data_IF_179044116061
#
_entry.id   IF_179044116061
#
_cell.length_a   1.000
_cell.length_b   1.000
_cell.length_c   1.000
_cell.angle_alpha   90.00
_cell.angle_beta   90.00
_cell.angle_gamma   90.00
#
_symmetry.space_group_name_H-M   'P 1'
#
loop_
_entity.id
_entity.type
_entity.pdbx_description
1 polymer ?
#
# COMPACT_ATOMS: atom_id res chain seq x y z
N UNK A 1 -42.95 -43.36 67.80
CA UNK A 1 -44.22 -41.95 68.16
C UNK A 1 -44.05 -40.87 66.66
N UNK A 2 -44.72 -39.89 66.86
CA UNK A 2 -45.12 -39.12 65.48
C UNK A 2 -45.53 -39.48 64.29
N UNK A 3 -46.49 -39.66 64.05
CA UNK A 3 -47.17 -38.91 62.92
C UNK A 3 -46.86 -37.50 62.79
N UNK A 4 -47.18 -37.44 61.51
CA UNK A 4 -48.62 -37.01 60.85
C UNK A 4 -48.63 -35.99 59.47
N UNK A 5 -49.60 -36.70 58.27
CA UNK A 5 -49.85 -36.10 57.13
C UNK A 5 -49.24 -34.66 56.56
N UNK A 6 -48.70 -35.17 54.99
CA UNK A 6 -50.04 -35.05 53.85
C UNK A 6 -50.09 -33.35 53.32
N UNK A 7 -49.05 -32.71 51.85
CA UNK A 7 -49.48 -32.20 51.47
C UNK A 7 -50.16 -30.90 50.88
N UNK A 8 -49.21 -29.59 51.08
CA UNK A 8 -50.10 -28.35 50.13
C UNK A 8 -48.71 -28.25 49.12
N UNK A 9 -49.94 -27.79 48.03
CA UNK A 9 -49.36 -27.50 46.22
C UNK A 9 -48.78 -25.91 46.52
N UNK A 10 -47.41 -25.73 46.38
CA UNK A 10 -47.53 -24.31 45.86
C UNK A 10 -47.24 -23.99 44.73
N UNK A 11 -47.73 -23.19 43.68
CA UNK A 11 -47.60 -22.53 42.45
C UNK A 11 -46.65 -21.91 42.41
N UNK A 12 -45.23 -21.92 42.05
CA UNK A 12 -44.13 -21.07 41.86
C UNK A 12 -44.22 -20.84 40.43
N UNK A 13 -44.74 -19.39 39.79
CA UNK A 13 -44.27 -18.58 38.54
C UNK A 13 -42.70 -18.57 37.93
N UNK A 14 -42.40 -19.42 37.29
CA UNK A 14 -41.00 -19.38 36.79
C UNK A 14 -41.31 -18.49 35.54
N UNK A 15 -40.83 -17.05 35.39
CA UNK A 15 -40.57 -16.11 34.59
C UNK A 15 -39.39 -16.81 33.35
N UNK A 16 -39.89 -16.90 32.48
CA UNK A 16 -39.26 -17.79 31.20
C UNK A 16 -38.29 -16.45 30.86
N UNK A 17 -37.09 -16.68 31.21
CA UNK A 17 -36.06 -15.33 30.68
C UNK A 17 -36.01 -16.21 29.21
N UNK A 18 -36.53 -14.88 28.46
CA UNK A 18 -36.11 -15.32 26.58
C UNK A 18 -34.90 -14.72 26.54
N UNK A 19 -34.09 -15.29 25.91
CA UNK A 19 -32.52 -15.30 25.46
C UNK A 19 -32.65 -14.28 24.37
N UNK A 20 -32.73 -13.09 24.29
CA UNK A 20 -32.43 -12.22 22.80
C UNK A 20 -30.99 -12.78 22.81
N UNK A 21 -30.68 -13.34 22.26
CA UNK A 21 -29.37 -13.49 21.03
C UNK A 21 -29.92 -12.29 20.20
N UNK A 22 -28.58 -11.60 20.51
CA UNK A 22 -28.69 -10.47 19.25
C UNK A 22 -27.88 -11.28 17.95
N UNK A 23 -28.66 -11.49 17.38
CA UNK A 23 -27.75 -12.10 16.05
C UNK A 23 -27.41 -10.06 15.88
N UNK A 24 -26.42 -9.95 15.69
CA UNK A 24 -25.65 -9.09 15.13
C UNK A 24 -24.91 -9.36 13.81
N UNK A 25 -26.22 -9.32 12.45
CA UNK A 25 -25.76 -9.17 11.22
C UNK A 25 -24.16 -8.40 11.06
N UNK A 26 -23.18 -8.60 11.01
CA UNK A 26 -21.96 -8.23 10.08
C UNK A 26 -22.25 -8.36 8.70
N UNK A 27 -23.43 -7.25 8.43
CA UNK A 27 -23.05 -7.28 6.86
C UNK A 27 -22.11 -6.71 6.13
N UNK A 28 -21.02 -8.21 6.04
CA UNK A 28 -19.95 -7.43 5.02
C UNK A 28 -20.73 -7.22 4.08
N UNK A 29 -20.11 -5.94 3.23
CA UNK A 29 -21.01 -5.77 2.26
C UNK A 29 -19.42 -5.90 1.09
N UNK A 30 -19.24 -7.37 0.56
CA UNK A 30 -18.58 -7.65 -0.64
C UNK A 30 -18.75 -6.59 -1.78
N UNK A 31 -18.22 -5.29 -1.79
CA UNK A 31 -18.65 -4.55 -2.91
C UNK A 31 -17.37 -5.50 -3.70
N UNK A 32 -17.42 -5.34 -4.93
CA UNK A 32 -16.38 -5.24 -5.68
C UNK A 32 -16.21 -3.75 -6.43
N UNK A 33 -14.74 -3.47 -6.72
CA UNK A 33 -14.47 -1.88 -7.12
C UNK A 33 -15.01 -2.40 -8.73
N UNK A 34 -14.36 -1.30 -9.21
CA UNK A 34 -14.66 -1.16 -10.73
C UNK A 34 -13.68 -2.08 -11.38
N UNK A 35 -12.77 -2.68 -10.83
CA UNK A 35 -11.63 -3.89 -11.22
C UNK A 35 -12.12 -4.74 -11.16
N UNK A 36 -13.63 -5.14 -10.53
CA UNK A 36 -13.47 -6.47 -9.97
C UNK A 36 -13.04 -6.94 -8.79
N UNK A 37 -12.21 -6.32 -8.06
CA UNK A 37 -11.76 -6.89 -6.69
C UNK A 37 -12.53 -6.82 -5.41
N UNK A 38 -12.84 -8.04 -4.46
CA UNK A 38 -13.11 -7.67 -3.31
C UNK A 38 -12.32 -7.04 -2.52
N UNK A 39 -13.67 -5.92 -1.91
CA UNK A 39 -13.49 -4.83 -1.22
C UNK A 39 -13.30 -5.31 0.45
N UNK A 40 -12.03 -5.27 0.97
CA UNK A 40 -12.34 -5.06 2.50
C UNK A 40 -11.51 -3.76 2.79
N UNK A 41 -11.67 -2.88 3.58
CA UNK A 41 -10.69 -1.14 4.01
C UNK A 41 -10.00 -2.26 5.21
N UNK A 42 -9.54 -3.14 5.18
CA UNK A 42 -8.73 -3.78 6.15
C UNK A 42 -7.36 -3.46 6.06
N UNK A 43 -6.90 -2.78 6.56
CA UNK A 43 -5.19 -3.00 7.32
C UNK A 43 -4.81 -4.28 7.96
N UNK A 44 -5.53 -5.42 7.70
CA UNK A 44 -5.07 -6.89 7.67
C UNK A 44 -4.57 -7.20 6.60
N UNK A 45 -4.25 -7.03 5.34
CA UNK A 45 -3.48 -7.07 4.50
C UNK A 45 -2.19 -6.08 3.64
N UNK A 46 -2.50 -5.10 4.99
CA UNK A 46 -0.76 -4.30 4.57
C UNK A 46 0.09 -4.60 5.07
N UNK A 47 1.41 -4.73 4.64
CA UNK A 47 2.69 -5.15 5.43
C UNK A 47 3.76 -4.64 4.20
N UNK A 48 4.62 -5.24 4.60
CA UNK A 48 6.17 -5.37 3.91
C UNK A 48 6.54 -6.71 3.59
N UNK A 49 6.99 -7.03 2.31
CA UNK A 49 7.67 -8.21 1.84
C UNK A 49 9.23 -8.35 1.40
N UNK A 50 9.73 -9.03 2.49
CA UNK A 50 11.29 -8.90 1.86
C UNK A 50 11.64 -10.00 0.70
N UNK A 51 12.79 -10.17 0.08
CA UNK A 51 13.19 -10.85 -0.83
C UNK A 51 14.18 -10.78 -1.56
N UNK A 52 14.70 -11.58 -2.84
CA UNK A 52 15.74 -11.37 -3.54
C UNK A 52 15.27 -10.96 -5.25
N UNK A 53 15.06 -9.93 -5.50
CA UNK A 53 14.35 -9.63 -7.02
C UNK A 53 15.32 -10.55 -8.15
N UNK A 54 14.31 -11.20 -9.13
CA UNK A 54 14.76 -12.06 -9.79
C UNK A 54 14.57 -11.59 -11.27
N UNK A 55 13.55 -11.40 -11.57
CA UNK A 55 13.47 -10.46 -12.88
C UNK A 55 11.70 -9.94 -12.93
N UNK A 56 11.67 -8.85 -13.82
CA UNK A 56 10.45 -8.35 -13.65
C UNK A 56 9.33 -8.49 -15.88
N UNK A 57 8.50 -8.00 -15.44
CA UNK A 57 7.75 -7.80 -16.89
C UNK A 57 7.29 -6.03 -16.93
N UNK A 58 7.90 -5.30 -17.85
CA UNK A 58 7.21 -4.39 -17.97
C UNK A 58 5.95 -4.57 -19.31
N UNK A 59 4.28 -4.10 -18.72
CA UNK A 59 3.30 -3.96 -19.49
C UNK A 59 3.39 -2.75 -19.81
N UNK A 60 2.77 -2.61 -21.33
CA UNK A 60 2.30 -1.62 -22.06
C UNK A 60 0.79 -1.13 -22.02
N UNK A 61 0.19 0.17 -22.15
CA UNK A 61 -1.26 0.19 -22.42
C UNK A 61 -1.86 -0.91 -23.36
N UNK A 62 -1.10 -0.99 -24.55
CA UNK A 62 -0.96 -2.05 -25.47
C UNK A 62 -1.61 -3.61 -25.22
N UNK A 63 -0.93 -3.99 -24.04
CA UNK A 63 -0.76 -5.00 -23.55
C UNK A 63 -1.58 -5.19 -22.59
N UNK A 64 -2.22 -4.29 -21.80
CA UNK A 64 -3.28 -4.29 -20.27
C UNK A 64 -3.97 -3.03 -20.30
N UNK A 65 -4.76 -3.14 -19.96
CA UNK A 65 -6.18 -1.98 -19.41
C UNK A 65 -5.47 -1.11 -18.31
N UNK A 66 -4.36 -1.58 -17.69
CA UNK A 66 -3.93 -0.97 -16.18
C UNK A 66 -2.45 -1.58 -16.31
N UNK A 67 -1.56 -1.07 -16.94
CA UNK A 67 0.14 -1.47 -17.08
C UNK A 67 0.45 -1.72 -15.86
N UNK A 68 1.29 -2.60 -14.81
CA UNK A 68 1.97 -2.70 -14.23
C UNK A 68 3.26 -2.97 -14.62
N UNK A 69 4.26 -3.04 -13.94
CA UNK A 69 5.42 -3.63 -13.56
C UNK A 69 5.44 -4.77 -12.73
N UNK A 70 5.22 -6.24 -12.99
CA UNK A 70 5.41 -7.41 -12.29
C UNK A 70 6.76 -7.43 -12.02
N UNK A 71 7.39 -7.13 -10.68
CA UNK A 71 8.66 -7.67 -10.19
C UNK A 71 8.26 -8.80 -9.27
N UNK A 72 9.28 -9.84 -10.21
CA UNK A 72 9.13 -10.73 -9.50
C UNK A 72 10.21 -11.46 -8.54
N UNK A 73 10.05 -11.97 -6.99
CA UNK A 73 11.50 -11.73 -6.26
C UNK A 73 11.22 -13.63 -5.83
N UNK A 74 12.09 -14.12 -4.75
CA UNK A 74 12.60 -14.92 -4.12
C UNK A 74 12.26 -14.51 -2.86
N UNK A 75 11.56 -15.19 -1.88
CA UNK A 75 11.29 -14.51 -1.10
C UNK A 75 11.74 -15.76 0.51
N UNK A 76 12.58 -16.73 -0.16
CA UNK A 76 13.27 -17.90 0.54
C UNK A 76 12.76 -18.89 0.96
N UNK A 77 11.26 -19.20 0.72
CA UNK A 77 10.34 -19.98 0.74
C UNK A 77 9.89 -20.94 -0.47
N UNK A 78 10.86 -21.30 -1.63
CA UNK A 78 10.94 -22.04 -2.67
C UNK A 78 10.29 -21.16 -3.74
N UNK A 79 9.05 -20.50 -3.41
CA UNK A 79 7.99 -19.57 -4.37
C UNK A 79 8.83 -18.55 -4.81
N UNK A 80 8.63 -18.15 -6.32
CA UNK A 80 8.33 -17.27 -6.61
C UNK A 80 7.19 -16.41 -6.26
N UNK A 81 7.52 -15.11 -6.04
CA UNK A 81 6.44 -14.19 -5.45
C UNK A 81 6.52 -12.90 -6.25
N UNK A 82 5.16 -11.97 -6.76
CA UNK A 82 5.19 -11.06 -7.70
C UNK A 82 4.72 -10.18 -6.91
N UNK A 83 4.94 -8.73 -7.16
CA UNK A 83 4.77 -7.49 -6.64
C UNK A 83 4.72 -6.96 -7.86
N UNK A 84 2.89 -6.12 -8.07
CA UNK A 84 2.15 -5.68 -9.24
C UNK A 84 2.43 -4.00 -9.05
N UNK A 85 3.37 -3.35 -9.43
CA UNK A 85 4.15 -1.85 -9.04
C UNK A 85 3.17 -0.95 -10.61
N UNK A 86 2.15 -0.34 -9.81
CA UNK A 86 1.17 0.57 -10.98
C UNK A 86 2.01 1.53 -11.70
N UNK A 87 2.09 1.53 -12.75
CA UNK A 87 3.02 2.62 -14.03
C UNK A 87 1.77 3.13 -14.63
N UNK A 88 0.42 2.77 -14.70
CA UNK A 88 -0.40 4.15 -15.33
C UNK A 88 -1.64 3.76 -14.43
N UNK A 89 -2.60 4.93 -14.42
CA UNK A 89 -3.93 4.62 -13.81
C UNK A 89 -4.90 4.46 -14.80
N UNK A 90 -6.04 4.15 -14.02
CA UNK A 90 -7.10 3.98 -15.69
C UNK A 90 -8.15 4.95 -15.60
N UNK A 91 -8.02 6.19 -14.74
CA UNK A 91 -8.13 7.91 -15.01
C UNK A 91 -7.87 8.40 -15.83
N UNK A 92 -8.62 9.05 -16.41
CA UNK A 92 -8.16 9.97 -17.38
C UNK A 92 -6.24 10.83 -17.37
N UNK A 93 -6.02 11.26 -16.14
CA UNK A 93 -5.08 11.94 -15.49
C UNK A 93 -3.89 10.83 -15.34
N UNK A 94 -2.96 10.24 -16.46
CA UNK A 94 -2.46 8.89 -16.09
C UNK A 94 -1.04 8.99 -15.28
N UNK A 95 -0.27 10.65 -15.27
CA UNK A 95 0.95 10.80 -14.83
C UNK A 95 0.85 10.73 -13.74
N UNK A 96 2.56 9.84 -13.34
CA UNK A 96 2.61 9.97 -11.84
C UNK A 96 3.77 10.69 -11.53
N UNK A 97 4.05 10.96 -10.16
CA UNK A 97 4.86 11.78 -9.31
C UNK A 97 5.66 9.99 -8.80
N UNK A 98 7.16 9.86 -9.39
CA UNK A 98 7.85 9.40 -8.41
C UNK A 98 9.43 10.26 -7.88
N UNK A 99 9.96 9.39 -6.93
CA UNK A 99 10.69 9.90 -5.99
C UNK A 99 11.41 8.87 -5.58
N UNK A 100 12.91 9.16 -6.08
CA UNK A 100 13.83 8.32 -6.36
C UNK A 100 15.41 8.66 -4.98
N UNK A 101 15.53 7.74 -4.01
CA UNK A 101 16.59 8.04 -3.70
C UNK A 101 18.01 7.41 -3.52
N UNK A 102 19.27 7.50 -3.98
CA UNK A 102 19.82 6.30 -4.54
C UNK A 102 20.62 6.03 -3.31
N UNK A 103 20.68 6.99 -2.03
CA UNK A 103 21.81 6.55 -1.19
C UNK A 103 20.79 7.29 0.53
N UNK A 104 19.30 6.03 0.22
CA UNK A 104 18.59 6.40 1.52
C UNK A 104 19.18 6.13 2.71
N UNK A 105 18.84 7.18 3.85
CA UNK A 105 18.57 7.03 5.03
C UNK A 105 17.60 7.30 6.04
N UNK A 106 17.04 6.04 6.53
CA UNK A 106 16.15 6.40 7.22
C UNK A 106 15.90 5.68 8.70
N UNK A 107 15.04 6.17 9.67
CA UNK A 107 15.15 4.97 10.56
C UNK A 107 14.15 4.01 10.78
N UNK A 108 13.49 4.09 9.46
CA UNK A 108 12.95 2.74 8.69
C UNK A 108 13.93 1.19 8.36
N UNK A 109 15.27 1.67 8.30
CA UNK A 109 15.98 0.81 7.54
C UNK A 109 16.29 -0.60 8.86
N UNK A 110 16.42 0.42 10.24
CA UNK A 110 16.40 -0.72 11.28
C UNK A 110 15.94 -1.69 11.56
N UNK A 111 14.35 -1.53 11.08
CA UNK A 111 13.27 -2.16 11.36
C UNK A 111 13.24 -3.21 10.10
N UNK A 112 13.57 -2.71 9.37
CA UNK A 112 13.81 -3.78 7.96
C UNK A 112 14.33 -4.38 7.82
N UNK A 113 15.81 -4.36 8.69
CA UNK A 113 17.12 -5.04 7.94
C UNK A 113 16.88 -6.26 8.92
N UNK A 114 16.22 -6.20 10.15
CA UNK A 114 16.43 -7.82 11.00
C UNK A 114 15.12 -8.73 10.42
N UNK A 115 14.35 -8.22 9.63
CA UNK A 115 12.73 -8.96 9.20
C UNK A 115 13.76 -10.44 8.32
N UNK A 116 13.13 -11.20 8.81
CA UNK A 116 13.07 -12.73 7.89
C UNK A 116 12.79 -12.58 6.48
N UNK A 117 13.08 -13.13 5.46
CA UNK A 117 12.37 -13.32 4.27
C UNK A 117 10.97 -13.84 4.45
N UNK A 118 10.42 -13.51 3.42
CA UNK A 118 8.58 -13.37 3.55
C UNK A 118 8.02 -12.52 3.41
N UNK A 119 6.55 -12.41 3.56
CA UNK A 119 5.68 -11.52 4.42
C UNK A 119 5.88 -10.84 5.63
N UNK A 120 5.63 -9.50 6.16
CA UNK A 120 5.26 -9.21 7.75
C UNK A 120 4.36 -8.54 7.37
N UNK A 121 2.93 -8.58 8.31
CA UNK A 121 2.12 -7.80 8.28
C UNK A 121 2.01 -6.85 8.88
N UNK A 122 1.43 -5.22 8.90
CA UNK A 122 1.66 -4.38 9.43
C UNK A 122 0.32 -3.27 9.57
N UNK A 123 0.25 -2.88 10.46
CA UNK A 123 -0.94 -2.11 10.70
C UNK A 123 -0.66 -0.66 11.42
N UNK A 124 -0.93 0.46 11.24
CA UNK A 124 -0.48 2.12 11.70
C UNK A 124 -0.79 2.01 13.53
N UNK A 125 -0.95 0.90 14.43
CA UNK A 125 -1.81 0.67 15.74
C UNK A 125 -0.69 -0.35 16.22
N UNK A 126 0.09 -1.12 15.14
CA UNK A 126 0.97 -2.40 15.96
C UNK A 126 2.45 -1.76 16.74
N UNK A 127 2.97 -0.50 16.34
CA UNK A 127 3.77 -0.07 17.14
C UNK A 127 5.43 -0.56 16.38
N UNK A 128 5.03 -1.08 15.39
CA UNK A 128 6.30 -2.11 14.68
C UNK A 128 6.99 -1.27 13.63
N UNK A 129 6.26 0.00 13.12
CA UNK A 129 7.08 0.89 12.47
C UNK A 129 6.98 0.56 10.97
N UNK A 130 6.43 -0.61 10.50
CA UNK A 130 6.60 -0.83 9.26
C UNK A 130 4.77 -0.31 8.69
N UNK A 131 4.07 0.49 8.78
CA UNK A 131 3.38 1.50 8.43
C UNK A 131 3.84 2.80 7.80
N UNK A 132 4.09 2.41 6.78
CA UNK A 132 4.47 3.81 5.95
C UNK A 132 3.45 4.68 5.18
N UNK A 133 3.92 5.65 5.84
CA UNK A 133 2.94 7.09 5.15
C UNK A 133 3.96 8.15 4.93
N UNK A 134 3.88 8.61 3.43
CA UNK A 134 4.79 9.70 3.00
C UNK A 134 4.57 11.10 4.30
N UNK A 135 3.51 11.36 4.72
CA UNK A 135 3.79 12.58 5.22
C UNK A 135 3.85 12.30 6.79
N UNK A 136 3.27 11.46 7.15
CA UNK A 136 3.79 11.22 8.92
C UNK A 136 4.33 10.15 9.44
N UNK A 137 5.23 9.24 8.26
CA UNK A 137 6.25 8.71 8.99
C UNK A 137 6.96 10.26 9.41
N UNK A 138 8.16 9.56 10.43
CA UNK A 138 8.84 10.85 11.00
C UNK A 138 10.52 9.75 10.55
N UNK A 139 11.27 10.47 10.56
CA UNK A 139 11.32 11.54 9.47
C UNK A 139 9.95 11.56 8.34
N UNK A 140 9.26 12.54 7.45
CA UNK A 140 8.67 12.08 6.08
C UNK A 140 9.37 11.34 5.11
N UNK A 141 9.05 10.78 4.30
CA UNK A 141 9.70 10.24 3.53
C UNK A 141 10.24 10.37 2.08
N UNK A 142 9.47 11.26 1.82
CA UNK A 142 9.67 12.24 0.40
C UNK A 142 9.74 13.87 0.95
N UNK A 143 10.28 14.55 0.23
CA UNK A 143 10.02 16.09 0.34
C UNK A 143 8.93 16.23 -1.43
N UNK A 144 7.68 16.26 -1.27
CA UNK A 144 6.97 16.61 -2.37
C UNK A 144 6.93 17.33 -4.08
N UNK A 145 7.86 18.85 -3.04
CA UNK A 145 8.44 19.30 -4.12
C UNK A 145 9.61 18.89 -4.72
N UNK A 146 10.52 17.16 -4.52
CA UNK A 146 11.22 16.76 -5.19
C UNK A 146 10.90 15.69 -6.07
N UNK A 147 9.79 15.72 -5.98
CA UNK A 147 9.03 14.26 -7.10
C UNK A 147 9.29 14.97 -8.39
N UNK A 148 9.55 14.21 -9.06
CA UNK A 148 9.60 14.46 -10.79
C UNK A 148 8.08 13.63 -11.46
N UNK A 149 7.45 14.87 -11.94
CA UNK A 149 6.16 14.38 -12.88
C UNK A 149 6.29 13.09 -14.01
N UNK A 150 6.41 12.01 -14.12
CA UNK A 150 6.51 11.08 -15.44
C UNK A 150 5.02 10.90 -16.38
N UNK A 151 5.47 10.68 -17.66
CA UNK A 151 4.27 10.08 -17.86
C UNK A 151 3.91 8.85 -17.43
N UNK A 152 2.96 8.34 -17.84
CA UNK A 152 2.54 6.58 -18.02
C UNK A 152 3.51 6.15 -19.05
N UNK A 153 3.44 4.75 -18.63
CA UNK A 153 3.95 4.01 -19.72
C UNK A 153 3.67 3.90 -21.13
N UNK A 154 2.33 4.22 -21.35
CA UNK A 154 1.67 4.58 -22.89
C UNK A 154 1.88 5.86 -23.77
N UNK A 155 2.46 6.48 -23.01
CA UNK A 155 3.15 7.62 -23.97
C UNK A 155 4.56 7.23 -24.63
N UNK A 156 4.21 7.41 -25.81
CA UNK A 156 4.89 7.54 -26.99
C UNK A 156 6.10 8.29 -26.59
N UNK A 157 6.35 9.23 -25.94
CA UNK A 157 7.36 9.68 -25.01
C UNK A 157 7.93 8.81 -24.44
N UNK A 158 9.42 8.00 -24.98
CA UNK A 158 10.21 6.54 -24.30
C UNK A 158 11.17 7.54 -23.31
N UNK A 159 11.41 8.70 -23.46
CA UNK A 159 12.44 9.76 -22.51
C UNK A 159 12.29 9.82 -21.16
N UNK A 160 10.51 9.87 -20.76
CA UNK A 160 9.51 10.42 -19.67
C UNK A 160 8.88 9.59 -19.48
N UNK A 161 8.79 8.28 -19.74
CA UNK A 161 7.78 7.42 -19.20
C UNK A 161 7.83 6.63 -17.81
N UNK A 162 7.56 6.67 -16.79
CA UNK A 162 7.73 5.46 -15.38
C UNK A 162 8.45 4.34 -15.75
N UNK A 163 8.23 3.61 -16.76
CA UNK A 163 8.51 2.16 -16.80
C UNK A 163 10.43 2.30 -17.56
N UNK A 164 10.70 3.53 -18.03
CA UNK A 164 11.89 3.86 -18.17
C UNK A 164 12.61 4.33 -17.03
N UNK A 165 12.10 5.07 -16.24
CA UNK A 165 12.69 5.47 -14.96
C UNK A 165 13.40 4.14 -13.71
N UNK A 166 11.79 2.98 -13.80
CA UNK A 166 11.99 2.08 -12.83
C UNK A 166 13.05 0.56 -13.44
N UNK A 167 12.85 0.77 -15.13
CA UNK A 167 13.73 -0.24 -15.55
C UNK A 167 14.86 -0.71 -15.43
N UNK A 168 15.80 0.62 -15.39
CA UNK A 168 17.36 0.89 -14.98
C UNK A 168 17.51 0.60 -13.07
N UNK A 169 17.01 0.24 -12.75
CA UNK A 169 16.55 0.84 -10.96
C UNK A 169 16.38 -0.94 -10.89
N UNK A 170 15.14 -1.06 -11.38
CA UNK A 170 14.85 -3.33 -10.57
C UNK A 170 16.34 -4.08 -11.50
N UNK A 171 16.68 -3.38 -12.76
CA UNK A 171 18.01 -4.42 -13.54
C UNK A 171 19.30 -3.97 -12.69
N UNK A 172 19.67 -2.84 -11.70
CA UNK A 172 20.72 -3.05 -11.28
C UNK A 172 20.72 -3.97 -9.65
N UNK A 173 19.62 -3.94 -8.90
CA UNK A 173 19.02 -4.85 -8.23
C UNK A 173 18.86 -5.74 -8.02
N UNK A 174 18.59 -6.24 -9.45
CA UNK A 174 18.57 -7.99 -9.92
C UNK A 174 19.98 -8.33 -10.08
N UNK A 175 20.75 -7.27 -10.74
CA UNK A 175 22.06 -7.84 -11.03
C UNK A 175 23.14 -7.93 -10.07
N UNK A 176 22.75 -7.06 -8.84
CA UNK A 176 23.01 -7.32 -7.75
C UNK A 176 23.01 -8.34 -6.91
N UNK A 177 21.69 -8.60 -6.78
CA UNK A 177 21.44 -9.72 -5.67
C UNK A 177 20.88 -8.66 -4.53
N UNK A 178 20.62 -7.53 -4.82
CA UNK A 178 19.90 -6.67 -3.64
C UNK A 178 18.87 -7.44 -2.99
N UNK A 179 18.67 -6.46 -1.48
CA UNK A 179 17.26 -7.96 -0.77
C UNK A 179 16.29 -6.52 -1.38
N UNK A 180 15.07 -6.92 -1.77
CA UNK A 180 14.36 -5.73 -1.92
C UNK A 180 13.17 -6.33 -0.59
N UNK A 181 12.47 -5.20 -0.48
CA UNK A 181 11.53 -4.63 0.52
C UNK A 181 10.44 -4.09 -0.30
N UNK A 182 9.33 -4.81 -0.43
CA UNK A 182 8.16 -3.99 -1.12
C UNK A 182 6.92 -3.83 -0.33
N UNK A 183 6.56 -2.68 0.08
CA UNK A 183 5.66 -2.53 0.59
C UNK A 183 3.96 -2.25 0.12
N UNK A 184 3.05 -2.57 0.62
CA UNK A 184 1.50 -2.80 -0.17
C UNK A 184 0.81 -3.59 0.86
N UNK A 185 -0.20 -3.88 -0.73
CA UNK A 185 -1.16 -5.21 0.08
C UNK A 185 -1.17 -6.50 -0.59
N UNK A 186 -1.10 -7.36 0.40
CA UNK A 186 -1.21 -8.24 0.36
C UNK A 186 -2.92 -9.71 -0.40
N UNK A 187 -2.23 -9.80 -1.66
CA UNK A 187 -3.39 -10.83 -2.20
C UNK A 187 -3.49 -12.08 -2.32
N UNK A 188 -2.70 -12.65 -1.99
CA UNK A 188 -2.39 -14.23 -1.12
C UNK A 188 -1.28 -15.08 -1.96
N UNK A 189 -0.92 -14.36 -3.15
CA UNK A 189 0.11 -15.13 -4.40
C UNK A 189 1.05 -14.09 -4.67
N UNK A 190 1.10 -12.67 -4.08
CA UNK A 190 1.51 -11.87 -4.33
C UNK A 190 1.32 -10.27 -3.75
N UNK A 191 1.88 -9.10 -3.72
CA UNK A 191 2.00 -8.04 -3.54
C UNK A 191 1.52 -6.84 -4.35
N UNK A 192 0.36 -6.01 -3.89
CA UNK A 192 -0.48 -4.97 -5.04
C UNK A 192 -0.44 -3.38 -4.12
N UNK A 193 -0.79 -2.22 -4.44
CA UNK A 193 -1.01 -1.21 -4.24
C UNK A 193 0.61 -0.39 -3.96
N UNK A 194 1.25 -0.76 -4.66
CA UNK A 194 2.62 -0.10 -4.57
C UNK A 194 2.43 1.36 -5.02
N UNK A 195 2.00 2.13 -4.06
CA UNK A 195 2.03 3.36 -3.99
C UNK A 195 1.69 4.24 -2.92
N UNK A 196 1.55 5.53 -3.21
CA UNK A 196 0.71 6.56 -2.31
C UNK A 196 -0.42 6.03 -2.27
N UNK A 197 -1.17 5.56 -1.29
CA UNK A 197 -2.49 5.14 -1.06
C UNK A 197 -3.40 6.43 -0.09
N UNK A 198 -2.98 7.64 0.04
CA UNK A 198 -3.91 8.47 0.44
C UNK A 198 -3.68 9.78 -0.20
N UNK A 199 -4.47 10.70 -0.04
CA UNK A 199 -4.96 12.10 -1.02
C UNK A 199 -5.30 11.67 -2.66
N UNK A 200 -6.16 10.57 -2.17
CA UNK A 200 -7.09 10.43 -4.09
C UNK A 200 -8.26 11.30 -3.50
N UNK A 201 -8.60 11.61 -4.61
CA UNK A 201 -9.63 12.29 -5.01
C UNK A 201 -10.74 11.40 -5.97
N UNK A 202 -12.16 11.97 -5.63
CA UNK A 202 -13.37 10.86 -6.02
C UNK A 202 -13.40 9.77 -5.48
N UNK A 203 -14.11 8.64 -5.86
CA UNK A 203 -14.51 7.27 -5.35
C UNK A 203 -13.36 6.30 -4.99
N UNK A 204 -12.12 6.84 -4.88
CA UNK A 204 -11.04 6.24 -4.67
C UNK A 204 -10.56 5.59 -3.18
N UNK A 205 -10.34 4.96 -2.69
CA UNK A 205 -10.08 4.84 -1.06
C UNK A 205 -8.90 5.49 -1.03
N UNK A 206 -8.81 6.19 0.78
CA UNK A 206 -8.30 6.92 1.28
C UNK A 206 -7.64 6.17 2.77
N UNK A 207 -6.18 5.60 3.31
CA UNK A 207 -5.65 5.44 4.02
C UNK A 207 -4.41 6.35 4.69
N UNK A 208 -4.74 5.90 6.26
CA UNK A 208 -3.23 6.33 6.56
C UNK A 208 -2.43 5.28 6.59
N UNK A 209 -1.32 5.56 7.06
CA UNK A 209 -0.16 4.55 7.09
C UNK A 209 -0.27 3.24 6.20
N UNK A 210 -0.86 3.29 4.92
CA UNK A 210 -1.14 1.94 4.06
C UNK A 210 0.32 2.32 2.59
N UNK A 211 0.89 3.46 2.65
CA UNK A 211 1.60 3.87 1.42
C UNK A 211 2.51 2.89 1.22
N UNK A 212 2.75 2.79 -0.24
CA UNK A 212 3.06 1.60 -0.82
C UNK A 212 4.87 2.03 -1.10
N UNK A 213 5.76 1.22 -1.27
CA UNK A 213 6.79 1.64 -1.84
C UNK A 213 7.96 0.51 -1.90
N UNK A 214 9.11 0.56 -2.91
CA UNK A 214 10.52 -0.27 -2.78
C UNK A 214 11.45 0.31 -2.23
N UNK A 215 11.94 -0.28 -1.48
CA UNK A 215 13.48 -0.14 -0.94
C UNK A 215 14.40 -1.18 -1.35
N UNK A 216 15.27 -1.04 -1.40
CA UNK A 216 16.43 -2.75 -2.21
C UNK A 216 17.63 -1.81 -1.27
N UNK A 217 18.40 -3.07 -1.02
CA UNK A 217 19.45 -2.48 0.37
C UNK A 217 20.43 -3.84 -0.61
N UNK A 218 21.62 -2.77 -0.71
CA UNK A 218 22.86 -4.29 -1.71
C UNK A 218 23.45 -4.07 -0.73
N UNK A 219 23.38 -5.59 -0.57
CA UNK A 219 24.26 -6.10 0.66
C UNK A 219 25.86 -6.38 0.58
N UNK A 220 26.05 -6.14 -0.45
CA UNK A 220 27.86 -5.88 -0.76
C UNK A 220 28.19 -4.24 -1.29
N UNK A 221 29.32 -3.90 -1.22
CA UNK A 221 29.98 -3.17 -1.81
C UNK A 221 29.65 -1.89 -0.53
N UNK A 222 29.46 -0.79 -0.60
CA UNK A 222 29.19 0.21 0.46
C UNK A 222 27.87 0.04 1.47
N UNK A 223 26.96 -0.95 1.25
CA UNK A 223 26.27 -1.20 1.77
C UNK A 223 24.91 -0.23 1.87
N UNK A 224 24.26 0.26 1.27
CA UNK A 224 23.12 1.42 0.61
C UNK A 224 22.16 0.56 0.48
N UNK A 225 21.07 1.77 1.01
CA UNK A 225 19.49 1.50 0.81
C UNK A 225 19.33 2.32 -0.35
N UNK A 226 18.42 1.73 -1.69
CA UNK A 226 18.07 3.03 -2.40
C UNK A 226 16.31 2.92 -1.89
N UNK A 227 15.43 3.90 -2.25
CA UNK A 227 14.18 4.03 -1.81
C UNK A 227 13.51 4.68 -2.97
N UNK A 228 12.29 3.90 -3.70
CA UNK A 228 11.44 4.91 -4.64
C UNK A 228 9.95 4.01 -3.88
N UNK A 229 9.45 5.93 -4.01
CA UNK A 229 8.04 6.03 -3.84
C UNK A 229 7.27 6.53 -5.19
N UNK A 230 6.19 6.12 -5.21
CA UNK A 230 5.38 6.33 -5.99
C UNK A 230 3.86 6.85 -5.60
N UNK A 231 3.16 8.19 -6.32
CA UNK A 231 1.97 8.57 -6.72
C UNK A 231 1.25 8.87 -7.71
N UNK A 232 -0.01 8.77 -8.01
CA UNK A 232 -0.18 9.66 -8.66
C UNK A 232 -0.43 10.57 -8.86
N UNK A 233 -0.23 11.76 -9.93
CA UNK A 233 -0.16 13.14 -9.89
C UNK A 233 -1.36 14.00 -9.47
N UNK A 234 -2.26 13.73 -9.80
CA UNK A 234 -3.67 13.71 -9.38
C UNK A 234 -3.87 13.62 -8.00
N UNK A 235 -3.17 12.50 -6.84
CA UNK A 235 -3.32 13.10 -5.65
C UNK A 235 -2.75 14.18 -5.08
N UNK A 236 -3.53 14.10 -3.74
CA UNK A 236 -3.27 15.85 -3.19
C UNK A 236 -3.12 16.00 -1.75
N UNK A 237 -2.01 16.55 -1.49
CA UNK A 237 -1.44 16.81 0.06
C UNK A 237 -1.67 18.15 0.15
N UNK A 238 -1.46 18.47 1.50
CA UNK A 238 -2.04 17.56 2.53
C UNK A 238 -3.38 17.02 2.87
N UNK A 239 -2.87 15.88 3.83
CA UNK A 239 -4.10 14.84 3.97
C UNK A 239 -4.68 15.09 5.58
N UNK A 240 -5.80 14.65 5.76
CA UNK A 240 -6.29 14.38 6.97
C UNK A 240 -5.68 13.30 7.90
N UNK A 241 -5.11 13.60 9.01
CA UNK A 241 -4.78 12.32 9.52
C UNK A 241 -5.52 11.38 10.52
N UNK A 242 -6.95 11.90 9.84
CA UNK A 242 -7.71 10.26 10.14
C UNK A 242 -8.03 9.47 9.43
N UNK A 243 -8.67 9.66 7.90
CA UNK A 243 -8.70 9.42 7.27
C UNK A 243 -7.88 9.33 5.59
N UNK A 244 -6.70 9.98 5.90
CA UNK A 244 -5.79 10.01 4.63
C UNK A 244 -6.79 10.31 3.33
N UNK A 245 -7.73 11.05 2.98
CA UNK A 245 -8.68 12.11 2.30
C UNK A 245 -7.61 13.38 2.09
N UNK A 246 -7.58 14.06 1.00
CA UNK A 246 -7.71 15.55 0.88
C UNK A 246 -7.92 16.85 1.82
N UNK A 247 -7.16 17.10 2.19
CA UNK A 247 -7.34 18.25 3.62
C UNK A 247 -7.58 19.40 2.51
N UNK A 248 -8.72 20.01 3.28
CA UNK A 248 -9.07 21.47 2.67
C UNK A 248 -8.50 22.52 1.54
N UNK A 249 -6.87 22.77 2.36
CA UNK A 249 -6.03 22.85 1.62
C UNK A 249 -4.87 22.66 0.87
N UNK A 250 -5.28 21.14 0.18
CA UNK A 250 -4.80 20.50 -0.53
C UNK A 250 -4.54 20.79 -1.94
N UNK A 251 -3.57 20.43 -2.48
CA UNK A 251 -3.36 20.83 -3.67
C UNK A 251 -2.09 19.31 -4.46
N UNK A 252 -3.21 19.00 -6.09
CA UNK A 252 -2.70 18.18 -6.53
C UNK A 252 -1.25 17.84 -6.20
N UNK A 253 -0.32 16.72 -6.77
CA UNK A 253 1.04 17.07 -6.82
C UNK A 253 1.62 17.20 -8.08
N UNK A 254 1.31 17.15 -9.26
CA UNK A 254 1.17 18.02 -10.70
C UNK A 254 1.40 19.35 -10.67
N UNK A 255 0.90 20.07 -9.18
CA UNK A 255 0.87 21.16 -8.87
C UNK A 255 2.57 21.67 -8.36
N UNK A 256 2.77 20.83 -7.47
CA UNK A 256 4.16 20.63 -6.99
C UNK A 256 5.00 20.42 -6.95
N UNK A 257 5.04 19.15 -7.54
CA UNK A 257 6.60 17.96 -8.37
C UNK A 257 7.22 19.05 -8.97
N UNK A 258 8.20 18.94 -9.45
CA UNK A 258 9.77 19.22 -10.75
C UNK A 258 8.51 18.81 -12.10
N UNK A 259 8.62 19.46 -12.92
CA UNK A 259 8.33 19.20 -14.28
C UNK A 259 6.34 18.99 -14.62
N UNK A 260 5.80 19.43 -13.06
CA UNK A 260 4.30 19.80 -13.20
C UNK A 260 4.14 21.15 -14.05
N UNK A 261 2.78 21.14 -14.75
CA UNK A 261 2.48 21.95 -15.36
C UNK A 261 2.24 23.42 -14.22
N UNK A 262 2.62 24.21 -14.32
CA UNK A 262 1.91 25.44 -13.52
C UNK A 262 0.44 26.05 -14.66
N UNK A 263 -0.13 25.39 -14.42
CA UNK A 263 -1.69 25.87 -14.40
C UNK A 263 -2.17 27.20 -14.14
N UNK A 264 -1.20 28.36 -14.14
CA UNK A 264 -1.43 29.91 -13.32
C UNK A 264 -2.93 30.04 -13.57
N UNK A 265 -3.88 29.73 -13.26
CA UNK A 265 -6.05 30.33 -12.89
C UNK A 265 -5.01 32.27 -12.94
N UNK A 266 -5.88 32.35 -14.14
CA UNK A 266 -6.05 33.92 -14.59
C UNK A 266 -7.35 34.21 -13.92
#
# INVERSE_FOLDING_TARGET
MARHHRHENHRGYHHEKKDHGSSTHETSSTGTDKRGDKVAASSDKYGVWKGTPTSYIGQTLQQDRSPHITLKFDDGTGKTVEANINVASTSTDTELVYWLNRTWSHPVTKTLTPLSSGFHQATTTDGTGLSLDFLRTTPALVDFSAGQVVQDSDSSDTANNILDQLEPIIKDAIAAKATVYVFGRDYGTGIDDVHMNQGNTGDYENAVGVDGALIFHYPTGDQHFEAVFLAFASQEVPTDDKTGAPAANAKALDTIAKGGSTTSSS
#
